data_IF_658061568989
#
_entry.id   IF_658061568989
#
_cell.length_a   1.000
_cell.length_b   1.000
_cell.length_c   1.000
_cell.angle_alpha   90.00
_cell.angle_beta   90.00
_cell.angle_gamma   90.00
#
_symmetry.space_group_name_H-M   'P 1'
#
loop_
_entity.id
_entity.type
_entity.pdbx_description
1 polymer ?
#
# COMPACT_ATOMS: atom_id res chain seq x y z
N UNK A 1 1.63 -18.97 4.95
CA UNK A 1 0.56 -17.81 4.69
C UNK A 1 1.44 -16.44 4.26
N UNK A 2 2.09 -15.97 3.47
CA UNK A 2 2.79 -15.06 2.44
C UNK A 2 2.38 -13.70 3.01
N UNK A 3 3.08 -12.41 3.22
CA UNK A 3 2.61 -11.20 3.42
C UNK A 3 2.67 -10.47 2.03
N UNK A 4 1.93 -9.31 2.20
CA UNK A 4 1.74 -8.98 1.03
C UNK A 4 0.30 -8.32 0.92
N UNK A 5 -0.81 -8.79 2.12
CA UNK A 5 -2.20 -8.25 2.17
C UNK A 5 -1.95 -7.00 3.17
N UNK A 6 -1.51 -6.23 3.86
CA UNK A 6 -1.41 -5.37 4.52
C UNK A 6 -1.07 -4.10 3.94
N UNK A 7 -1.09 -2.86 4.93
CA UNK A 7 -0.85 -2.08 4.67
C UNK A 7 0.83 -1.37 3.84
N UNK A 8 1.22 -0.54 2.72
CA UNK A 8 1.90 -0.04 2.23
C UNK A 8 2.87 1.01 3.44
N UNK A 9 3.88 0.71 3.81
CA UNK A 9 4.66 2.46 4.21
C UNK A 9 6.08 2.33 4.09
N UNK A 10 5.88 4.06 3.91
CA UNK A 10 6.87 4.43 3.58
C UNK A 10 7.58 5.25 4.39
N UNK A 11 8.75 5.35 5.08
CA UNK A 11 9.98 5.75 5.39
C UNK A 11 10.92 6.85 4.84
N UNK A 12 10.60 8.35 4.89
CA UNK A 12 11.66 8.84 4.24
C UNK A 12 13.04 9.37 4.72
N UNK A 13 14.24 9.13 4.04
CA UNK A 13 15.08 9.10 4.61
C UNK A 13 15.35 10.83 5.52
N UNK A 14 16.36 10.43 6.12
CA UNK A 14 16.58 11.73 7.66
C UNK A 14 17.15 12.49 6.36
N UNK A 15 17.15 13.84 6.86
CA UNK A 15 17.71 14.99 6.28
C UNK A 15 18.93 14.69 6.85
N UNK A 16 19.82 14.54 7.52
CA UNK A 16 21.10 14.18 8.26
C UNK A 16 20.79 13.01 9.08
N UNK A 17 22.06 12.65 9.19
CA UNK A 17 21.88 11.48 10.00
C UNK A 17 23.80 11.29 10.91
N UNK A 18 23.48 11.06 12.14
CA UNK A 18 24.73 10.93 13.09
C UNK A 18 25.03 9.27 12.72
N UNK A 19 23.87 8.97 13.08
CA UNK A 19 23.92 7.10 12.83
C UNK A 19 23.22 6.73 11.28
N UNK A 20 24.16 5.88 10.85
CA UNK A 20 24.00 5.24 9.76
C UNK A 20 22.77 4.21 9.77
N UNK A 21 21.95 4.00 9.64
CA UNK A 21 20.53 2.87 9.31
C UNK A 21 20.46 2.08 7.75
N UNK A 22 20.75 0.88 8.21
CA UNK A 22 20.99 0.03 6.61
C UNK A 22 20.06 -1.04 6.59
N UNK A 23 19.39 -1.52 5.68
CA UNK A 23 18.77 -2.98 5.64
C UNK A 23 19.49 -4.12 5.12
N UNK A 24 20.52 -4.92 5.69
CA UNK A 24 20.89 -5.75 5.35
C UNK A 24 20.63 -7.48 5.37
N UNK A 25 19.58 -7.79 5.17
CA UNK A 25 19.56 -9.28 5.51
C UNK A 25 20.47 -10.33 5.38
N UNK A 26 20.74 -11.34 6.15
CA UNK A 26 21.82 -12.52 5.99
C UNK A 26 21.61 -13.66 4.81
N UNK A 27 19.69 -13.38 4.47
CA UNK A 27 19.58 -14.52 3.65
C UNK A 27 18.66 -13.49 2.76
N UNK A 28 18.51 -13.59 1.59
CA UNK A 28 17.89 -13.21 0.38
C UNK A 28 16.57 -13.31 0.32
N UNK A 29 15.84 -11.97 0.32
CA UNK A 29 13.79 -11.99 0.42
C UNK A 29 13.83 -13.29 -0.31
N UNK A 30 11.99 -13.95 -0.03
CA UNK A 30 11.71 -14.59 -1.07
C UNK A 30 10.28 -13.28 -1.60
N UNK A 31 10.39 -14.37 -2.62
CA UNK A 31 9.62 -14.07 -3.59
C UNK A 31 9.48 -12.85 -4.38
N UNK A 32 11.04 -12.22 -4.33
CA UNK A 32 11.31 -10.95 -4.93
C UNK A 32 10.76 -10.60 -6.44
N UNK A 33 10.74 -9.61 -6.67
CA UNK A 33 10.83 -9.11 -8.25
C UNK A 33 12.11 -10.04 -8.95
N UNK A 34 11.94 -10.00 -10.03
CA UNK A 34 13.14 -10.78 -11.15
C UNK A 34 14.11 -9.52 -10.96
N UNK A 35 15.59 -9.96 -11.26
CA UNK A 35 16.35 -9.00 -11.30
C UNK A 35 16.30 -7.74 -10.28
N UNK A 36 15.49 -7.65 -9.10
CA UNK A 36 15.15 -7.21 -7.66
C UNK A 36 16.61 -7.33 -6.63
N UNK A 37 17.36 -6.43 -6.37
CA UNK A 37 18.40 -6.50 -5.16
C UNK A 37 18.09 -7.44 -3.64
N UNK A 38 18.81 -8.59 -3.79
CA UNK A 38 18.74 -9.71 -2.52
C UNK A 38 18.14 -9.12 -1.24
N UNK A 39 18.28 -7.98 -0.85
CA UNK A 39 17.42 -7.29 0.09
C UNK A 39 16.35 -7.46 0.36
N UNK A 40 15.38 -7.25 -1.20
CA UNK A 40 14.28 -7.17 -1.33
C UNK A 40 13.03 -8.27 -1.72
N UNK A 41 11.77 -8.21 -1.34
CA UNK A 41 11.05 -9.08 -1.10
C UNK A 41 10.43 -9.30 0.35
N UNK A 42 10.09 -10.88 0.94
CA UNK A 42 9.45 -10.93 1.88
C UNK A 42 10.73 -11.55 2.80
N UNK A 43 10.38 -10.78 4.43
CA UNK A 43 10.96 -11.39 5.47
C UNK A 43 10.17 -11.58 6.91
N UNK A 44 10.94 -12.04 7.65
CA UNK A 44 10.72 -11.68 8.63
C UNK A 44 11.07 -10.51 9.85
N UNK A 45 10.65 -9.76 10.39
CA UNK A 45 11.48 -8.41 11.08
C UNK A 45 11.83 -8.98 12.37
N UNK A 46 12.48 -8.12 13.06
CA UNK A 46 13.50 -8.85 14.04
C UNK A 46 11.92 -9.41 15.91
N UNK A 47 10.85 -8.83 15.20
CA UNK A 47 9.47 -9.17 16.13
C UNK A 47 8.68 -10.36 15.64
N UNK A 48 9.05 -10.92 14.48
CA UNK A 48 8.47 -12.03 13.25
C UNK A 48 7.17 -11.44 13.04
N UNK A 49 6.98 -10.09 12.82
CA UNK A 49 5.91 -9.57 11.69
C UNK A 49 6.60 -10.15 10.31
N UNK A 50 5.57 -9.82 9.42
CA UNK A 50 5.85 -10.80 7.94
C UNK A 50 5.55 -9.00 7.70
N UNK A 51 7.16 -8.75 6.38
CA UNK A 51 6.87 -8.23 5.75
C UNK A 51 7.29 -8.13 4.35
N UNK A 52 7.16 -7.51 3.65
CA UNK A 52 7.63 -7.35 2.27
C UNK A 52 8.43 -6.44 1.92
N UNK A 53 9.52 -5.91 1.77
CA UNK A 53 10.17 -5.00 1.27
C UNK A 53 10.48 -4.47 -0.21
N UNK A 54 9.74 -3.60 -0.75
CA UNK A 54 10.02 -3.57 -2.43
C UNK A 54 10.85 -2.57 -2.28
N UNK A 55 11.48 -1.49 -1.52
CA UNK A 55 12.79 -0.42 -1.92
C UNK A 55 13.58 0.01 -0.68
N UNK A 56 14.80 -0.29 -0.71
CA UNK A 56 15.46 0.51 0.88
C UNK A 56 17.16 1.72 -0.09
N UNK A 57 17.00 3.02 0.05
CA UNK A 57 17.91 3.64 0.23
C UNK A 57 19.14 2.95 1.14
N UNK A 58 19.76 2.06 0.82
CA UNK A 58 20.64 1.35 1.18
C UNK A 58 22.40 2.52 1.01
N UNK A 59 23.47 2.64 2.16
CA UNK A 59 24.27 2.92 1.85
C UNK A 59 25.59 2.33 0.99
N UNK A 60 26.32 2.95 0.30
CA UNK A 60 27.49 2.12 -0.16
C UNK A 60 28.43 1.53 0.93
N UNK A 61 29.44 0.46 0.90
CA UNK A 61 30.53 0.30 1.53
C UNK A 61 31.55 1.33 1.73
N UNK A 62 32.23 2.28 0.73
CA UNK A 62 32.75 2.90 1.01
C UNK A 62 32.09 4.48 2.05
N UNK A 63 30.44 4.66 2.04
CA UNK A 63 29.98 5.25 3.11
C UNK A 63 29.71 4.73 4.47
N UNK A 64 29.78 3.56 4.49
CA UNK A 64 29.71 2.58 5.58
C UNK A 64 31.55 2.63 6.51
N UNK A 65 32.51 2.85 5.73
CA UNK A 65 33.94 2.96 6.29
C UNK A 65 33.97 3.95 7.06
N UNK A 66 33.51 5.34 6.55
CA UNK A 66 33.70 6.65 6.98
C UNK A 66 33.09 7.36 7.95
N UNK A 67 32.48 6.21 8.85
CA UNK A 67 31.46 6.54 9.68
C UNK A 67 31.93 7.81 11.30
N UNK A 68 30.50 7.65 12.17
CA UNK A 68 31.51 8.78 12.74
C UNK A 68 31.33 9.97 13.13
N UNK A 69 30.86 10.46 11.84
CA UNK A 69 30.13 11.99 11.72
C UNK A 69 28.82 12.32 11.45
N UNK A 70 28.30 13.35 12.15
CA UNK A 70 27.21 13.62 11.30
C UNK A 70 27.32 13.80 9.98
N UNK A 71 26.65 13.40 9.40
CA UNK A 71 26.87 12.85 7.58
C UNK A 71 25.42 13.41 7.08
N UNK A 72 25.27 13.37 5.81
CA UNK A 72 24.49 13.37 4.72
C UNK A 72 24.71 11.98 3.59
N UNK A 73 24.84 10.97 4.48
CA UNK A 73 25.05 9.81 3.95
C UNK A 73 23.69 8.68 3.84
N UNK A 74 23.29 8.82 2.39
CA UNK A 74 22.19 8.61 2.60
C UNK A 74 20.89 8.75 2.73
N UNK A 75 21.33 10.68 2.64
CA UNK A 75 20.09 11.23 3.40
C UNK A 75 19.59 12.09 2.02
N UNK A 76 18.13 12.49 2.82
CA UNK A 76 17.45 12.94 1.60
C UNK A 76 16.29 13.74 1.93
N UNK A 77 15.17 13.68 1.02
CA UNK A 77 13.68 13.37 1.12
C UNK A 77 12.75 12.59 0.37
N UNK A 78 11.56 12.64 0.73
CA UNK A 78 10.85 12.08 -0.06
C UNK A 78 9.93 12.06 -0.18
N UNK A 79 9.23 11.84 -1.71
CA UNK A 79 7.81 12.97 -2.56
C UNK A 79 7.08 11.42 -2.30
N UNK A 80 5.62 12.37 -2.09
CA UNK A 80 5.07 11.30 -2.58
C UNK A 80 3.25 11.86 -3.29
N UNK A 81 3.75 11.29 -4.50
CA UNK A 81 2.47 11.94 -5.79
C UNK A 81 1.21 10.85 -5.46
N UNK A 82 0.35 11.59 -5.27
CA UNK A 82 -1.02 10.84 -5.32
C UNK A 82 -1.77 11.21 -7.03
N UNK A 83 -2.12 10.07 -7.60
CA UNK A 83 -2.42 10.36 -9.25
C UNK A 83 -4.15 9.47 -8.70
N UNK A 84 -5.00 11.09 -8.89
CA UNK A 84 -6.42 11.29 -8.24
C UNK A 84 -7.27 10.26 -9.33
N UNK A 85 -7.19 10.44 -10.33
CA UNK A 85 -7.40 9.47 -11.59
C UNK A 85 -7.53 8.22 -11.56
N UNK A 86 -6.63 7.93 -11.90
CA UNK A 86 -5.50 6.25 -11.72
C UNK A 86 -5.82 5.88 -10.11
N UNK A 87 -5.74 6.35 -8.96
CA UNK A 87 -6.04 6.17 -7.54
C UNK A 87 -5.17 4.98 -7.08
N UNK A 88 -3.77 5.77 -7.87
CA UNK A 88 -2.36 5.68 -7.16
C UNK A 88 -1.26 6.38 -6.75
N UNK A 89 -0.46 5.61 -5.67
CA UNK A 89 0.39 6.50 -4.87
C UNK A 89 2.02 6.14 -5.62
N UNK A 90 2.89 7.40 -6.02
CA UNK A 90 3.85 7.47 -5.96
C UNK A 90 4.62 7.40 -5.29
N UNK A 91 5.67 6.81 -4.33
CA UNK A 91 6.70 7.08 -3.68
C UNK A 91 8.06 7.20 -4.11
N UNK A 92 8.55 8.39 -3.65
CA UNK A 92 10.19 8.91 -4.42
C UNK A 92 10.73 9.43 -3.48
N UNK A 93 12.15 8.83 -3.77
CA UNK A 93 13.07 8.83 -2.30
C UNK A 93 14.19 9.58 -3.14
N UNK A 94 14.48 10.50 -2.92
CA UNK A 94 15.10 11.64 -3.40
C UNK A 94 17.12 11.86 -2.87
N UNK A 95 18.01 11.60 -3.03
CA UNK A 95 19.38 12.13 -2.33
C UNK A 95 18.87 13.63 -1.81
N UNK A 96 20.20 14.05 -1.13
CA UNK A 96 19.76 15.66 -0.21
C UNK A 96 20.64 16.21 -1.74
N UNK A 97 20.41 17.30 -1.93
CA UNK A 97 21.05 18.74 -2.39
C UNK A 97 20.67 18.09 -4.17
N UNK A 98 19.97 17.52 -4.64
CA UNK A 98 19.52 16.97 -6.34
C UNK A 98 18.63 18.22 -6.05
N UNK A 99 18.77 18.66 -7.47
CA UNK A 99 17.15 18.81 -8.02
C UNK A 99 16.12 18.07 -8.72
N UNK A 100 15.12 18.05 -8.26
CA UNK A 100 14.22 16.59 -8.48
C UNK A 100 13.36 17.10 -9.97
N UNK A 101 13.74 18.25 -10.32
CA UNK A 101 13.20 18.60 -11.67
C UNK A 101 14.31 18.66 -12.89
N UNK A 102 15.50 18.32 -12.67
CA UNK A 102 16.31 17.74 -13.20
C UNK A 102 16.22 16.35 -13.87
N UNK A 103 16.23 16.17 -14.91
CA UNK A 103 16.11 15.00 -15.68
C UNK A 103 17.20 13.97 -15.62
N UNK A 104 17.91 14.64 -15.48
CA UNK A 104 19.82 13.89 -15.06
C UNK A 104 20.02 13.63 -13.58
N UNK A 105 19.17 13.63 -12.91
CA UNK A 105 19.08 13.57 -11.37
C UNK A 105 18.21 12.14 -10.99
N UNK A 106 18.98 11.71 -10.01
CA UNK A 106 18.51 10.23 -9.99
C UNK A 106 18.11 9.79 -8.91
N UNK A 107 16.75 8.97 -8.34
CA UNK A 107 16.76 8.81 -6.98
C UNK A 107 17.19 7.71 -6.37
N UNK A 108 17.16 6.70 -4.96
CA UNK A 108 17.76 6.01 -4.89
C UNK A 108 17.71 4.60 -5.37
N UNK A 109 18.13 3.37 -5.68
CA UNK A 109 17.98 2.32 -6.39
C UNK A 109 17.14 2.15 -5.79
N UNK A 110 16.16 1.66 -7.11
CA UNK A 110 14.34 0.51 -6.40
C UNK A 110 13.49 1.73 -6.32
N UNK A 111 13.56 2.99 -6.51
CA UNK A 111 12.82 3.99 -6.35
C UNK A 111 12.46 4.94 -8.08
N UNK A 112 11.71 4.92 -8.24
CA UNK A 112 10.49 5.24 -7.15
C UNK A 112 9.64 3.64 -7.40
N UNK A 113 8.41 3.73 -6.26
CA UNK A 113 7.61 2.86 -5.98
C UNK A 113 6.14 3.37 -6.16
N UNK A 114 5.54 2.54 -6.82
CA UNK A 114 3.84 3.14 -7.51
C UNK A 114 3.14 2.12 -7.11
N UNK A 115 2.18 1.88 -6.39
CA UNK A 115 1.00 1.47 -5.94
C UNK A 115 -0.25 1.57 -6.16
N UNK A 116 -1.12 0.96 -6.39
CA UNK A 116 -2.42 1.71 -6.55
C UNK A 116 -3.23 1.26 -5.21
N UNK A 117 -4.21 1.75 -4.68
CA UNK A 117 -4.97 2.25 -3.47
C UNK A 117 -5.34 0.92 -2.83
N UNK A 118 -5.98 -0.03 -4.12
CA UNK A 118 -6.44 -0.97 -3.82
C UNK A 118 -5.00 -2.37 -3.11
N UNK A 119 -3.68 -1.97 -3.53
CA UNK A 119 -2.47 -2.77 -3.01
C UNK A 119 -2.41 -2.98 -1.43
N UNK A 120 -3.21 -1.67 -0.73
CA UNK A 120 -3.25 -1.69 0.84
C UNK A 120 -3.93 -2.79 1.71
N UNK A 121 -5.18 -3.02 0.46
CA UNK A 121 -6.15 -4.39 1.22
C UNK A 121 -5.92 -5.34 -0.08
N UNK A 122 -4.86 -6.08 -0.62
CA UNK A 122 -4.65 -7.25 -1.20
C UNK A 122 -5.03 -8.65 -0.79
N UNK A 123 -6.02 -9.21 -0.05
CA UNK A 123 -5.84 -10.66 0.30
C UNK A 123 -5.96 -11.62 -1.01
N UNK A 124 -5.00 -12.45 -0.84
CA UNK A 124 -4.87 -13.26 -1.48
C UNK A 124 -5.96 -14.81 -1.45
N UNK A 125 -6.59 -14.99 -0.60
CA UNK A 125 -7.74 -15.31 -0.10
C UNK A 125 -8.77 -14.38 0.18
N UNK A 126 -9.64 -14.37 -0.66
CA UNK A 126 -11.41 -14.27 -0.05
C UNK A 126 -12.32 -14.46 -0.41
N UNK A 127 -13.59 -13.76 0.55
CA UNK A 127 -14.90 -13.99 -0.32
C UNK A 127 -15.30 -12.55 -0.90
N UNK A 128 -16.36 -12.45 -1.78
CA UNK A 128 -16.71 -11.87 -2.28
C UNK A 128 -17.96 -11.48 -2.18
N UNK A 129 -18.13 -10.13 -1.56
CA UNK A 129 -19.82 -9.47 -1.75
C UNK A 129 -20.68 -9.56 -2.94
N UNK A 130 -21.62 -9.08 -3.38
CA UNK A 130 -22.28 -8.40 -4.81
C UNK A 130 -21.46 -7.32 -5.88
N UNK A 131 -21.44 -7.76 -6.81
CA UNK A 131 -21.20 -6.63 -7.50
C UNK A 131 -21.83 -5.26 -7.81
N UNK A 132 -21.27 -3.92 -7.02
CA UNK A 132 -22.13 -2.91 -6.94
C UNK A 132 -22.35 -2.11 -8.54
N UNK A 133 -23.54 -1.88 -8.73
CA UNK A 133 -23.64 -0.89 -9.71
C UNK A 133 -24.14 0.51 -9.68
N UNK A 134 -22.96 1.49 -9.88
CA UNK A 134 -23.49 2.33 -9.12
C UNK A 134 -23.92 3.60 -10.33
N UNK A 135 -24.92 4.53 -9.70
CA UNK A 135 -25.55 5.38 -11.06
C UNK A 135 -24.25 6.89 -11.00
N UNK A 136 -23.53 6.63 -10.00
CA UNK A 136 -22.70 8.57 -9.89
C UNK A 136 -21.33 7.06 -9.55
N UNK A 137 -20.42 8.23 -10.16
CA UNK A 137 -19.14 7.23 -10.06
C UNK A 137 -18.34 7.96 -9.16
N UNK A 138 -17.25 6.83 -8.88
CA UNK A 138 -16.26 7.57 -7.15
C UNK A 138 -16.53 7.61 -6.30
N UNK A 139 -18.08 6.80 -5.81
CA UNK A 139 -18.55 6.86 -3.99
C UNK A 139 -17.70 5.63 -3.58
N UNK A 140 -17.45 6.31 -2.01
CA UNK A 140 -17.12 6.00 -1.18
C UNK A 140 -18.06 4.75 -1.06
N UNK A 141 -17.36 3.42 -0.83
CA UNK A 141 -17.90 2.33 -0.39
C UNK A 141 -17.48 1.78 1.35
N UNK A 142 -18.43 1.65 1.98
CA UNK A 142 -17.81 1.15 3.48
C UNK A 142 -18.38 -0.19 3.63
N UNK A 143 -17.52 -1.09 4.29
CA UNK A 143 -17.84 -2.30 4.15
C UNK A 143 -17.55 -2.83 6.25
N UNK A 144 -18.68 -3.34 6.36
CA UNK A 144 -18.80 -3.19 8.09
C UNK A 144 -18.82 -4.71 8.57
N UNK A 145 -18.62 -5.59 9.55
CA UNK A 145 -19.75 -6.66 9.85
C UNK A 145 -20.49 -6.18 10.47
N UNK A 146 -22.16 -6.97 10.36
CA UNK A 146 -23.12 -6.95 10.41
C UNK A 146 -23.67 -6.97 12.01
N UNK A 147 -22.54 -8.18 12.55
CA UNK A 147 -22.60 -8.24 14.40
C UNK A 147 -22.31 -7.50 14.85
N UNK A 148 -20.72 -6.77 14.69
CA UNK A 148 -20.19 -5.87 15.38
C UNK A 148 -19.81 -4.66 15.08
N UNK A 149 -20.77 -4.64 13.70
CA UNK A 149 -20.66 -3.17 12.91
C UNK A 149 -19.44 -2.26 12.91
N UNK A 150 -18.07 -3.17 13.20
CA UNK A 150 -16.65 -2.96 13.03
C UNK A 150 -16.59 -2.57 11.76
N UNK A 151 -15.84 -1.44 11.14
CA UNK A 151 -15.30 -1.43 9.72
C UNK A 151 -14.01 -2.29 9.21
N UNK A 152 -14.26 -2.93 8.30
CA UNK A 152 -13.44 -3.87 7.52
C UNK A 152 -12.40 -2.91 6.93
N UNK A 153 -12.86 -1.82 6.01
CA UNK A 153 -12.48 -0.96 5.12
C UNK A 153 -13.70 -0.36 4.67
N UNK A 154 -12.87 1.17 4.22
CA UNK A 154 -13.72 2.01 3.30
C UNK A 154 -12.71 2.35 2.14
N UNK A 155 -13.48 2.72 1.03
CA UNK A 155 -12.55 2.73 -0.26
C UNK A 155 -13.55 3.49 -1.14
N UNK A 156 -12.56 5.01 -1.86
CA UNK A 156 -13.40 5.53 -2.75
C UNK A 156 -12.90 4.78 -4.11
N UNK A 157 -14.25 4.35 -4.88
CA UNK A 157 -14.02 3.29 -5.71
C UNK A 157 -13.49 4.45 -7.05
N UNK A 158 -12.94 3.15 -7.72
CA UNK A 158 -12.84 4.29 -9.49
C UNK A 158 -13.79 3.88 -10.52
N UNK A 159 -14.52 4.47 -10.98
CA UNK A 159 -15.68 4.52 -12.10
C UNK A 159 -17.29 3.98 -10.89
N UNK A 160 -18.01 3.46 -11.74
CA UNK A 160 -19.38 2.99 -11.46
C UNK A 160 -19.43 1.39 -11.09
N UNK A 161 -18.59 0.80 -11.40
CA UNK A 161 -18.53 -0.92 -10.79
C UNK A 161 -17.64 -1.26 -9.68
N UNK A 162 -17.90 -1.50 -8.66
CA UNK A 162 -16.67 -1.99 -7.66
C UNK A 162 -18.14 -3.44 -7.08
N UNK A 163 -16.51 -4.61 -7.04
CA UNK A 163 -16.72 -5.27 -6.07
C UNK A 163 -16.07 -5.49 -4.88
N UNK A 164 -16.65 -5.70 -3.56
CA UNK A 164 -16.00 -5.49 -2.35
C UNK A 164 -15.66 -7.38 -1.74
N UNK A 165 -14.60 -7.25 -1.28
CA UNK A 165 -13.90 -8.75 -1.14
C UNK A 165 -13.68 -8.49 0.50
N UNK A 166 -14.13 -9.66 1.32
CA UNK A 166 -13.55 -9.67 2.65
C UNK A 166 -12.90 -10.86 2.93
N UNK A 167 -12.02 -11.01 4.08
CA UNK A 167 -11.01 -12.32 4.48
C UNK A 167 -12.07 -13.28 4.65
N UNK A 168 -13.48 -13.09 5.62
CA UNK A 168 -14.05 -14.44 6.55
C UNK A 168 -15.66 -13.99 5.74
N UNK A 169 -15.59 -15.52 5.56
CA UNK A 169 -17.54 -16.00 5.44
C UNK A 169 -18.30 -15.17 6.47
N UNK A 170 -19.34 -14.53 6.10
CA UNK A 170 -20.38 -13.75 7.30
C UNK A 170 -21.25 -13.15 6.40
N UNK A 171 -21.98 -12.26 7.75
CA UNK A 171 -22.91 -11.18 7.22
C UNK A 171 -22.23 -9.83 7.27
N UNK A 172 -22.40 -8.75 6.47
CA UNK A 172 -22.16 -7.70 6.19
C UNK A 172 -23.21 -6.60 5.89
N UNK A 173 -22.82 -5.12 6.49
CA UNK A 173 -23.34 -4.33 5.62
C UNK A 173 -22.51 -3.11 4.87
N UNK A 174 -23.11 -2.63 3.52
CA UNK A 174 -22.25 -2.19 3.27
C UNK A 174 -22.97 -0.74 2.84
N UNK A 175 -21.93 0.33 3.11
CA UNK A 175 -22.60 1.43 3.07
C UNK A 175 -22.29 2.42 1.86
N UNK A 176 -22.63 2.87 0.91
CA UNK A 176 -22.36 3.66 -0.31
C UNK A 176 -22.80 5.42 -0.27
N UNK A 177 -22.22 6.31 -0.74
CA UNK A 177 -22.57 7.61 -0.85
C UNK A 177 -20.86 8.46 -0.08
N UNK A 178 -21.48 9.57 -0.39
CA UNK A 178 -20.65 11.30 0.47
C UNK A 178 -21.61 11.48 1.16
N UNK A 179 -21.31 12.28 1.83
CA UNK A 179 -21.88 13.08 3.25
C UNK A 179 -22.50 12.48 4.00
N UNK A 180 -23.65 13.59 4.80
CA UNK A 180 -24.39 12.94 5.95
C UNK A 180 -25.02 11.92 5.98
N UNK A 181 -25.32 11.38 4.66
CA UNK A 181 -26.81 10.03 4.57
C UNK A 181 -26.06 9.41 3.26
N UNK A 182 -25.03 8.26 3.65
CA UNK A 182 -24.95 7.15 2.79
C UNK A 182 -26.24 5.95 2.82
N UNK A 183 -26.16 5.35 1.47
CA UNK A 183 -27.11 4.73 1.04
C UNK A 183 -26.83 3.00 2.08
N UNK A 184 -27.30 2.90 2.78
CA UNK A 184 -26.88 1.34 3.70
C UNK A 184 -27.68 0.23 3.39
N UNK A 185 -27.19 -0.82 2.86
CA UNK A 185 -27.47 -2.48 3.06
C UNK A 185 -27.21 -2.77 3.87
N UNK A 186 -28.08 -3.46 4.61
CA UNK A 186 -27.76 -4.73 5.63
C UNK A 186 -27.45 -6.14 4.91
N UNK A 187 -27.40 -7.04 6.25
CA UNK A 187 -27.28 -8.50 5.83
C UNK A 187 -26.79 -8.99 4.72
N UNK A 188 -25.82 -8.59 4.10
CA UNK A 188 -25.13 -9.23 2.70
C UNK A 188 -24.10 -10.31 3.34
N UNK A 189 -24.08 -11.47 2.57
CA UNK A 189 -23.61 -12.78 2.71
C UNK A 189 -22.46 -12.42 1.62
N UNK A 190 -21.52 -12.74 2.46
CA UNK A 190 -19.84 -13.14 1.67
C UNK A 190 -20.42 -14.75 1.18
N UNK A 191 -19.54 -14.44 -0.08
CA UNK A 191 -19.60 -15.61 -0.74
C UNK A 191 -18.03 -16.13 -1.87
N UNK A 192 -18.06 -17.16 -1.80
CA UNK A 192 -16.83 -17.56 -2.00
C UNK A 192 -16.51 -17.33 -3.95
N UNK A 193 -17.66 -17.25 -4.33
CA UNK A 193 -17.73 -16.55 -5.96
C UNK A 193 -19.16 -15.77 -5.96
N UNK A 194 -19.45 -14.77 -5.58
CA UNK A 194 -20.95 -14.23 -5.67
C UNK A 194 -20.78 -13.36 -7.37
N UNK A 195 -21.93 -13.57 -8.07
CA UNK A 195 -22.39 -13.57 -8.90
C UNK A 195 -23.67 -12.21 -9.10
N UNK A 196 -23.72 -12.27 -8.07
CA UNK A 196 -24.82 -11.47 -7.23
C UNK A 196 -24.42 -10.13 -8.20
N UNK A 197 -25.60 -9.06 -8.47
CA UNK A 197 -25.39 -7.81 -9.05
C UNK A 197 -26.36 -6.81 -7.81
N UNK A 198 -26.03 -5.77 -7.32
CA UNK A 198 -26.41 -4.76 -6.42
C UNK A 198 -26.64 -3.10 -7.39
N UNK A 199 -28.01 -2.92 -7.71
CA UNK A 199 -27.78 -1.80 -8.22
C UNK A 199 -28.14 -0.66 -7.28
N UNK A 200 -27.34 0.30 -7.35
CA UNK A 200 -27.72 1.57 -6.30
C UNK A 200 -27.72 2.83 -6.98
N UNK A 201 -28.96 3.26 -6.75
CA UNK A 201 -29.17 4.53 -7.39
C UNK A 201 -29.06 5.82 -5.96
N UNK A 202 -27.70 6.53 -6.36
CA UNK A 202 -27.32 7.89 -5.42
C UNK A 202 -27.60 8.55 -5.79
#
# INVERSE_FOLDING_TARGET
MIGGDAVYSFVTPAIANYWMRWWDPKEPGKNKAKDAPYYTGEFLDGYQNKITVEAVGNPTEAQKEEGGKLSTRVAGFGVIKYDKPDRTITFECWPRNVDIMDPNQEQYPGWPVTISQFDNFSPKTSFQLPTLELSKEDQIVTVKHSATKEVVFSVRINGKTYQPKVLELGSYSIEIGEGDTPITYFDIQAEKTNRKKLKVKL
#
